data_IF_491773707776
#
_entry.id   IF_491773707776
#
_cell.length_a   1.000
_cell.length_b   1.000
_cell.length_c   1.000
_cell.angle_alpha   90.00
_cell.angle_beta   90.00
_cell.angle_gamma   90.00
#
_symmetry.space_group_name_H-M   'P 1'
#
loop_
_entity.id
_entity.type
_entity.pdbx_description
1 polymer ?
#
# COMPACT_ATOMS: atom_id res chain seq x y z
N UNK A 1 -0.40 0.73 14.35
CA UNK A 1 0.20 -0.54 13.65
C UNK A 1 1.52 -0.18 12.94
N UNK A 2 1.41 0.39 11.97
CA UNK A 2 2.07 0.49 11.16
C UNK A 2 3.29 2.14 11.39
N UNK A 3 3.03 2.74 12.19
CA UNK A 3 3.33 4.15 12.96
C UNK A 3 4.10 5.20 11.88
N UNK A 4 2.75 4.82 10.86
CA UNK A 4 3.20 5.82 9.64
C UNK A 4 2.64 7.23 9.56
N UNK A 5 2.96 7.97 8.68
CA UNK A 5 2.36 9.40 8.40
C UNK A 5 1.81 9.73 6.71
N UNK A 6 1.00 10.31 6.96
CA UNK A 6 0.28 10.61 5.81
C UNK A 6 1.12 11.40 5.01
N UNK A 7 1.19 11.19 3.81
CA UNK A 7 2.25 12.01 2.84
C UNK A 7 1.54 12.53 1.90
N UNK A 8 0.07 12.63 1.76
CA UNK A 8 -0.80 13.84 0.44
C UNK A 8 -1.99 13.81 1.46
N UNK A 9 -3.13 14.48 0.45
CA UNK A 9 -3.93 15.56 1.04
C UNK A 9 -5.28 14.90 1.17
N UNK A 10 -5.76 13.28 0.62
CA UNK A 10 -6.83 12.69 0.83
C UNK A 10 -6.63 11.98 2.59
N UNK A 11 -7.40 12.57 3.19
CA UNK A 11 -7.39 12.33 4.83
C UNK A 11 -8.97 12.07 4.99
N UNK A 12 -9.58 11.20 4.25
CA UNK A 12 -11.06 10.80 4.62
C UNK A 12 -11.32 9.68 5.82
N UNK A 13 -12.04 9.77 6.46
CA UNK A 13 -12.11 8.68 7.49
C UNK A 13 -12.75 7.14 6.50
N UNK A 14 -11.39 6.88 6.78
CA UNK A 14 -11.63 5.52 5.61
C UNK A 14 -11.64 4.15 6.81
N UNK A 15 -13.35 3.67 6.62
CA UNK A 15 -12.87 2.07 7.59
C UNK A 15 -12.21 1.26 6.35
N UNK A 16 -10.75 0.29 7.15
CA UNK A 16 -10.40 -0.63 6.10
C UNK A 16 -10.45 -2.06 7.14
N UNK A 17 -10.60 -2.84 6.32
CA UNK A 17 -11.16 -4.16 7.13
C UNK A 17 -9.85 -5.36 6.58
N UNK A 18 -8.76 -4.97 7.65
CA UNK A 18 -7.68 -6.04 7.60
C UNK A 18 -6.27 -5.53 6.23
N UNK A 19 -5.15 -5.74 6.00
CA UNK A 19 -4.30 -5.73 5.05
C UNK A 19 -3.55 -6.85 4.49
N UNK A 20 -2.81 -6.59 3.40
CA UNK A 20 -1.99 -7.15 2.56
C UNK A 20 -0.74 -6.69 2.41
N UNK A 21 0.63 -7.38 2.42
CA UNK A 21 1.49 -7.02 2.65
C UNK A 21 1.99 -7.40 1.09
N UNK A 22 3.03 -7.28 0.60
CA UNK A 22 3.52 -7.32 -0.77
C UNK A 22 4.62 -6.74 -1.06
N UNK A 23 5.59 -7.39 -1.60
CA UNK A 23 7.01 -6.72 -2.40
C UNK A 23 6.86 -6.33 -3.63
N UNK A 24 6.76 -4.48 -3.80
CA UNK A 24 6.45 -3.61 -5.09
C UNK A 24 6.80 -3.64 -6.12
N UNK A 25 8.29 -4.25 -6.00
CA UNK A 25 8.95 -4.70 -7.89
C UNK A 25 8.02 -6.15 -7.98
N UNK A 26 8.01 -6.99 -7.24
CA UNK A 26 7.73 -8.23 -7.36
C UNK A 26 5.92 -8.15 -7.83
N UNK A 27 5.06 -7.74 -7.25
CA UNK A 27 3.25 -7.34 -7.64
C UNK A 27 4.05 -6.60 -8.71
N UNK A 28 4.20 -5.81 -8.93
CA UNK A 28 3.94 -4.87 -10.30
C UNK A 28 4.56 -5.37 -11.84
N UNK A 29 5.97 -6.45 -11.24
CA UNK A 29 6.80 -6.85 -12.06
C UNK A 29 6.83 -8.37 -12.79
N UNK A 30 5.86 -9.22 -11.54
CA UNK A 30 5.48 -10.54 -11.85
C UNK A 30 3.88 -10.98 -12.07
N UNK A 31 3.25 -10.28 -12.10
CA UNK A 31 1.87 -10.37 -12.96
C UNK A 31 1.77 -9.90 -13.89
N UNK A 32 0.48 -10.61 -14.56
CA UNK A 32 0.49 -9.33 -16.06
C UNK A 32 -0.57 -9.06 -15.12
N UNK A 33 -1.44 -7.82 -16.69
CA UNK A 33 -2.50 -7.39 -15.97
C UNK A 33 -3.65 -7.80 -15.49
N UNK A 34 -4.01 -9.00 -15.56
CA UNK A 34 -5.17 -10.10 -14.84
C UNK A 34 -5.12 -10.14 -14.00
N UNK A 35 -3.67 -10.66 -13.60
CA UNK A 35 -3.04 -10.83 -11.94
C UNK A 35 -3.19 -9.80 -11.22
N UNK A 36 -2.54 -8.80 -11.38
CA UNK A 36 -2.29 -7.66 -10.63
C UNK A 36 -4.22 -7.19 -10.61
N UNK A 37 -5.03 -6.66 -11.47
CA UNK A 37 -6.84 -6.82 -11.36
C UNK A 37 -6.65 -7.37 -10.40
N UNK A 38 -6.89 -8.89 -10.60
CA UNK A 38 -7.11 -9.48 -9.67
C UNK A 38 -7.12 -9.90 -7.97
N UNK A 39 -5.22 -9.23 -7.93
CA UNK A 39 -4.71 -8.98 -6.92
C UNK A 39 -5.27 -7.86 -6.06
N UNK A 40 -5.70 -6.79 -6.76
CA UNK A 40 -6.04 -5.48 -6.19
C UNK A 40 -7.71 -5.52 -6.19
N UNK A 41 -8.31 -6.38 -6.58
CA UNK A 41 -9.72 -6.69 -6.11
C UNK A 41 -10.22 -7.33 -5.24
N UNK A 42 -9.46 -8.18 -4.70
CA UNK A 42 -9.30 -8.78 -3.66
C UNK A 42 -8.80 -8.04 -2.18
N UNK A 43 -8.51 -7.23 -2.59
CA UNK A 43 -7.56 -5.95 -1.77
C UNK A 43 -8.29 -4.80 -1.27
N UNK A 44 -9.22 -4.54 -2.01
CA UNK A 44 -10.16 -3.55 -2.32
C UNK A 44 -10.56 -2.40 -1.11
N UNK A 45 -10.51 -3.66 -0.05
CA UNK A 45 -11.56 -3.46 1.58
C UNK A 45 -10.47 -3.16 2.59
N UNK A 46 -8.88 -3.60 1.57
CA UNK A 46 -7.82 -3.73 2.45
C UNK A 46 -6.72 -2.65 2.70
N UNK A 47 -5.82 -2.65 3.74
CA UNK A 47 -4.32 -1.83 3.19
C UNK A 47 -3.43 -2.56 2.41
N UNK A 48 -3.33 -2.15 1.22
CA UNK A 48 -2.16 -2.48 0.83
C UNK A 48 -0.67 -1.76 1.07
N UNK A 49 0.71 -3.01 1.69
CA UNK A 49 1.13 -2.62 2.40
C UNK A 49 2.54 -2.81 1.33
N UNK A 50 3.03 -1.60 0.85
CA UNK A 50 4.38 -2.37 -0.30
C UNK A 50 5.24 -1.75 0.51
N UNK A 51 6.07 -3.42 0.23
CA UNK A 51 7.66 -3.21 1.00
C UNK A 51 8.87 -3.15 0.10
N UNK A 52 10.05 -3.32 -0.02
CA UNK A 52 11.25 -2.83 -0.90
C UNK A 52 10.39 -1.46 -2.08
N UNK A 53 10.15 -0.63 -1.55
CA UNK A 53 9.90 0.57 -2.37
C UNK A 53 10.91 1.69 -2.00
N UNK A 54 11.69 2.18 -3.48
CA UNK A 54 12.70 3.01 -3.06
C UNK A 54 12.14 4.77 -3.38
N UNK A 55 10.77 5.02 -4.37
CA UNK A 55 10.18 6.15 -4.52
C UNK A 55 8.83 6.38 -4.96
N UNK A 56 7.94 5.04 -4.30
CA UNK A 56 6.59 4.74 -4.73
C UNK A 56 6.56 5.22 -5.96
N UNK A 57 7.08 5.55 -7.24
CA UNK A 57 7.13 5.46 -8.58
C UNK A 57 5.85 4.27 -9.22
N UNK A 58 7.07 3.91 -8.96
CA UNK A 58 6.14 2.32 -9.82
C UNK A 58 4.87 1.84 -8.98
N UNK A 59 4.77 1.87 -7.71
CA UNK A 59 3.30 1.50 -7.33
C UNK A 59 2.01 2.54 -7.68
N UNK A 60 2.52 3.73 -7.69
CA UNK A 60 1.58 5.08 -8.48
C UNK A 60 1.53 5.11 -9.62
N UNK A 61 1.61 4.73 -10.62
CA UNK A 61 1.65 4.34 -12.24
C UNK A 61 1.19 2.74 -12.06
N UNK A 62 1.09 1.87 -11.57
CA UNK A 62 0.28 0.68 -11.32
C UNK A 62 -0.84 1.05 -11.15
N UNK A 63 -0.98 1.26 -10.13
CA UNK A 63 -2.33 2.19 -9.05
C UNK A 63 -3.02 2.93 -10.50
N UNK A 64 -2.71 4.04 -10.91
CA UNK A 64 -3.03 4.89 -12.09
C UNK A 64 -3.56 4.47 -13.13
N UNK A 65 -3.04 3.35 -13.69
CA UNK A 65 -4.15 1.99 -14.95
C UNK A 65 -4.49 1.38 -14.33
N UNK A 66 -4.71 1.03 -13.03
CA UNK A 66 -5.65 -0.39 -12.56
C UNK A 66 -7.27 -0.08 -12.23
N UNK A 67 -7.91 -0.36 -13.02
CA UNK A 67 -9.36 -0.31 -13.28
C UNK A 67 -10.01 0.27 -11.63
N UNK A 68 -9.79 -1.31 -10.96
CA UNK A 68 -9.70 -1.00 -9.00
C UNK A 68 -8.91 -0.47 -8.51
N UNK A 69 -8.92 0.08 -7.35
CA UNK A 69 -7.49 0.47 -6.40
C UNK A 69 -8.28 0.49 -5.23
N UNK A 70 -7.05 0.29 -3.98
CA UNK A 70 -7.43 0.53 -2.91
C UNK A 70 -7.58 1.77 -2.13
N UNK A 71 -8.27 2.08 -1.51
CA UNK A 71 -8.50 3.66 -0.96
C UNK A 71 -7.42 3.85 -0.05
N UNK A 72 -6.27 3.09 0.65
CA UNK A 72 -4.92 3.16 1.26
C UNK A 72 -3.95 2.34 0.90
N UNK A 73 -2.67 2.90 0.39
CA UNK A 73 -1.18 2.00 0.58
C UNK A 73 -0.79 2.82 1.26
N UNK A 74 0.52 1.57 1.90
CA UNK A 74 1.20 2.03 3.35
C UNK A 74 2.79 1.74 2.15
N UNK A 75 3.26 2.91 2.41
CA UNK A 75 4.74 2.25 1.69
C UNK A 75 5.99 2.39 2.75
N UNK A 76 6.66 1.23 2.96
CA UNK A 76 7.42 0.79 3.97
C UNK A 76 8.90 1.39 3.53
N UNK A 77 8.79 2.37 4.68
CA UNK A 77 10.57 3.25 4.47
C UNK A 77 10.91 3.60 3.21
N UNK A 78 10.54 4.18 2.25
CA UNK A 78 11.05 4.23 0.88
C UNK A 78 12.17 5.46 1.33
N UNK A 79 12.99 5.31 0.37
CA UNK A 79 14.44 5.88 0.41
C UNK A 79 14.11 7.63 0.39
N UNK A 80 13.17 7.76 -0.81
CA UNK A 80 12.54 9.50 -0.79
C UNK A 80 10.90 9.23 -1.46
N UNK A 81 10.42 10.36 -1.60
CA UNK A 81 9.41 9.91 -1.83
C UNK A 81 9.28 10.60 -3.49
N UNK A 82 8.61 10.12 -4.50
CA UNK A 82 8.55 11.16 -5.55
C UNK A 82 7.26 11.78 -5.80
N UNK A 83 7.48 13.09 -5.88
CA UNK A 83 6.62 13.81 -6.22
C UNK A 83 5.62 13.64 -7.20
N UNK A 84 5.33 13.07 -8.53
CA UNK A 84 4.84 12.10 -9.27
C UNK A 84 3.76 11.60 -8.69
N UNK A 85 4.51 10.49 -7.63
CA UNK A 85 3.41 9.43 -6.97
C UNK A 85 2.39 10.10 -6.21
N UNK A 86 2.97 11.20 -5.47
CA UNK A 86 2.04 11.74 -4.77
C UNK A 86 0.96 12.24 -4.98
N UNK A 87 1.05 13.31 -5.95
CA UNK A 87 0.33 13.77 -7.36
C UNK A 87 -0.83 13.09 -8.00
N UNK A 88 -0.40 12.11 -8.09
CA UNK A 88 -1.18 10.75 -8.64
C UNK A 88 -2.24 10.09 -8.03
N UNK A 89 -1.51 9.84 -6.51
CA UNK A 89 -2.48 9.49 -5.79
C UNK A 89 -3.58 10.25 -5.28
N UNK A 90 -2.52 11.27 -5.23
CA UNK A 90 -4.10 12.42 -4.63
C UNK A 90 -4.82 12.40 -6.00
N UNK A 91 -4.45 12.42 -7.26
CA UNK A 91 -5.88 12.40 -8.02
C UNK A 91 -6.99 11.14 -8.34
N UNK A 92 -6.12 10.32 -8.08
CA UNK A 92 -6.86 8.89 -7.67
C UNK A 92 -8.02 8.81 -6.58
N UNK A 93 -7.15 9.58 -5.87
CA UNK A 93 -8.16 9.67 -4.02
C UNK A 93 -7.61 8.43 -3.56
N UNK A 94 -6.41 8.03 -3.63
CA UNK A 94 -5.66 6.94 -2.84
C UNK A 94 -5.08 7.73 -1.60
N UNK A 95 -4.95 7.12 -0.39
CA UNK A 95 -4.44 8.22 0.75
C UNK A 95 -2.93 6.99 0.59
N UNK A 96 -1.81 7.84 0.63
CA UNK A 96 -0.30 7.29 1.18
C UNK A 96 0.16 7.51 2.58
N UNK A 97 0.23 6.54 3.61
CA UNK A 97 0.86 6.31 4.49
C UNK A 97 2.45 5.74 4.02
N UNK A 98 3.01 6.31 4.85
CA UNK A 98 4.90 5.99 4.80
C UNK A 98 4.98 5.61 6.44
N UNK A 99 5.06 4.12 6.35
CA UNK A 99 5.86 3.34 7.58
C UNK A 99 7.53 3.53 7.70
N UNK A 100 7.38 3.76 9.20
CA UNK A 100 8.23 4.57 9.96
C UNK A 100 9.09 2.78 10.78
N UNK A 101 8.23 2.07 10.46
CA UNK A 101 8.98 0.91 11.02
C UNK A 101 10.08 0.14 10.47
N UNK A 102 11.38 -0.54 11.48
CA UNK A 102 12.52 -0.18 10.91
C UNK A 102 13.31 -1.29 9.99
N UNK A 103 12.46 -2.27 10.28
CA UNK A 103 12.41 -3.76 9.29
C UNK A 103 10.66 -4.25 9.36
N UNK A 104 10.76 -5.01 7.58
CA UNK A 104 9.70 -5.78 7.19
C UNK A 104 8.98 -6.73 8.46
N UNK A 105 10.31 -7.24 8.54
CA UNK A 105 9.50 -8.28 10.34
C UNK A 105 8.74 -7.27 10.83
N UNK A 106 9.41 -6.16 11.72
CA UNK A 106 8.71 -5.68 12.57
C UNK A 106 7.41 -4.70 12.30
N UNK A 107 7.38 -4.18 10.93
CA UNK A 107 6.23 -3.88 10.36
C UNK A 107 5.13 -5.46 10.24
N UNK A 108 5.78 -6.20 9.67
CA UNK A 108 4.97 -7.65 9.72
C UNK A 108 4.07 -8.27 11.06
N UNK A 109 5.08 -7.58 12.44
CA UNK A 109 5.04 -8.44 13.22
C UNK A 109 3.71 -7.18 13.99
N UNK A 110 4.05 -6.45 13.93
CA UNK A 110 2.73 -5.13 14.51
C UNK A 110 1.50 -5.34 13.58
N UNK A 111 1.30 -5.55 12.29
CA UNK A 111 0.55 -5.69 11.81
C UNK A 111 -0.56 -6.52 12.02
N UNK A 112 0.34 -8.13 12.33
CA UNK A 112 -0.39 -9.23 13.04
C UNK A 112 -0.87 -9.15 14.55
N UNK A 113 -0.25 -8.28 15.57
CA UNK A 113 -1.32 -7.77 16.43
C UNK A 113 -2.57 -7.18 16.25
N UNK A 114 -2.67 -6.47 14.83
CA UNK A 114 -3.90 -5.07 14.78
C UNK A 114 -5.47 -6.59 14.30
N UNK A 115 -4.87 -7.59 13.53
CA UNK A 115 -5.62 -8.50 13.37
C UNK A 115 -5.79 -9.70 14.10
N UNK A 116 -6.55 -10.21 15.19
CA UNK A 116 -6.98 -10.94 15.75
C UNK A 116 -6.47 -12.25 14.97
N UNK A 117 -5.85 -12.88 15.59
CA UNK A 117 -5.41 -14.39 14.75
C UNK A 117 -7.30 -15.08 14.88
N UNK A 118 -7.77 -14.81 13.31
CA UNK A 118 -8.54 -15.92 12.99
C UNK A 118 -7.85 -17.23 13.51
N UNK A 119 -8.54 -18.04 14.73
CA UNK A 119 -7.83 -18.72 15.64
C UNK A 119 -7.74 -20.47 14.89
N UNK A 120 -6.21 -20.87 15.01
CA UNK A 120 -5.92 -22.10 14.61
C UNK A 120 -5.72 -22.82 13.20
#
# INVERSE_FOLDING_TARGET
>A
AVDGVPVNSSLSNIDVYGYVVTDSIKAITALDGMEFYQFLSISLNKVVVFTKVTSGRSPAIALKIAPVKPKVVVLHRPARMDPLSIYLMDREGVTIIVSLKRTEEELIASLKRIVPSLGS
#
